data_IF_897007692491
#
_entry.id   IF_897007692491
#
_cell.length_a   1.000
_cell.length_b   1.000
_cell.length_c   1.000
_cell.angle_alpha   90.00
_cell.angle_beta   90.00
_cell.angle_gamma   90.00
#
_symmetry.space_group_name_H-M   'P 1'
#
loop_
_entity.id
_entity.type
_entity.pdbx_description
1 polymer ?
#
# COMPACT_ATOMS: atom_id res chain seq x y z
N UNK A 1 24.73 13.30 -18.06
CA UNK A 1 25.15 12.45 -17.54
C UNK A 1 24.40 11.27 -16.87
N UNK A 2 23.95 10.47 -17.90
CA UNK A 2 23.12 9.43 -17.03
C UNK A 2 24.04 8.54 -16.41
N UNK A 3 23.26 8.57 -14.83
CA UNK A 3 24.20 7.93 -14.27
C UNK A 3 23.62 6.37 -14.26
N UNK A 4 24.45 5.58 -14.24
CA UNK A 4 23.59 4.08 -14.36
C UNK A 4 23.08 3.43 -13.17
N UNK A 5 22.16 3.25 -13.07
CA UNK A 5 21.25 3.17 -12.01
C UNK A 5 21.19 1.34 -12.27
N UNK A 6 22.46 1.00 -11.77
CA UNK A 6 22.38 -0.36 -11.55
C UNK A 6 21.81 -1.08 -10.22
N UNK A 7 20.44 -0.14 -9.76
CA UNK A 7 20.29 -0.97 -8.56
C UNK A 7 19.40 -2.07 -8.64
N UNK A 8 19.65 -2.99 -8.14
CA UNK A 8 18.59 -4.64 -8.02
C UNK A 8 17.07 -3.75 -7.38
N UNK A 9 15.94 -4.52 -8.08
CA UNK A 9 15.00 -4.18 -7.62
C UNK A 9 14.78 -4.40 -6.42
N UNK A 10 15.36 -5.34 -6.21
CA UNK A 10 15.21 -6.06 -4.21
C UNK A 10 15.67 -5.22 -3.86
N UNK A 11 16.84 -3.91 -3.98
CA UNK A 11 17.61 -3.48 -3.40
C UNK A 11 16.51 -1.87 -2.78
N UNK A 12 15.94 -1.27 -4.46
CA UNK A 12 15.13 -0.01 -4.54
C UNK A 12 14.03 -0.97 -3.54
N UNK A 13 12.98 -1.99 -3.46
CA UNK A 13 11.89 -2.19 -2.72
C UNK A 13 12.54 -2.07 -1.15
N UNK A 14 13.85 -2.78 -0.75
CA UNK A 14 13.72 -2.33 0.74
C UNK A 14 14.00 -0.93 0.98
N UNK A 15 14.59 0.08 0.53
CA UNK A 15 15.46 1.35 0.63
C UNK A 15 13.86 2.11 0.77
N UNK A 16 13.28 1.98 -0.51
CA UNK A 16 11.73 2.49 -0.29
C UNK A 16 10.87 1.90 1.02
N UNK A 17 10.53 0.58 1.29
CA UNK A 17 9.67 0.12 2.51
C UNK A 17 10.43 1.07 3.56
N UNK A 18 11.83 0.97 3.89
CA UNK A 18 12.02 1.91 5.20
C UNK A 18 12.08 3.06 5.01
N UNK A 19 12.21 3.41 4.32
CA UNK A 19 12.11 5.06 3.94
C UNK A 19 10.51 5.51 4.38
N UNK A 20 9.61 4.94 3.52
CA UNK A 20 7.77 4.94 4.08
C UNK A 20 6.93 4.24 5.03
N UNK A 21 8.25 3.29 5.43
CA UNK A 21 7.62 2.55 6.59
C UNK A 21 7.09 3.24 8.32
N UNK A 22 7.96 4.33 8.61
CA UNK A 22 7.57 5.12 9.69
C UNK A 22 6.33 5.65 9.82
N UNK A 23 6.04 6.11 8.37
CA UNK A 23 4.28 6.81 8.66
C UNK A 23 3.05 6.16 8.86
N UNK A 24 3.22 4.59 8.85
CA UNK A 24 2.20 3.54 8.77
C UNK A 24 1.73 3.83 10.66
N UNK A 25 2.50 3.94 11.26
CA UNK A 25 2.82 3.85 12.82
C UNK A 25 2.05 5.30 13.26
N UNK A 26 2.10 6.45 12.90
CA UNK A 26 2.01 7.72 12.88
C UNK A 26 0.72 7.71 12.94
N UNK A 27 0.23 7.64 11.35
CA UNK A 27 -1.35 7.13 10.87
C UNK A 27 -2.32 6.52 11.88
N UNK A 28 -1.89 5.27 12.09
CA UNK A 28 -2.49 3.98 13.25
C UNK A 28 -2.50 5.38 14.18
N UNK A 29 -1.82 5.97 15.41
CA UNK A 29 -1.71 6.58 16.41
C UNK A 29 -2.87 7.88 16.11
N UNK A 30 -3.15 8.39 15.36
CA UNK A 30 -3.96 9.03 14.89
C UNK A 30 -5.52 8.41 14.86
N UNK A 31 -5.36 7.44 14.14
CA UNK A 31 -6.61 6.34 13.92
C UNK A 31 -7.07 5.92 15.54
N UNK A 32 -5.95 5.69 16.45
CA UNK A 32 -6.29 5.52 17.84
C UNK A 32 -7.08 6.64 18.19
N UNK A 33 -5.92 7.44 18.82
CA UNK A 33 -6.79 8.74 19.25
C UNK A 33 -7.99 9.34 18.95
N UNK A 34 -8.39 9.53 17.59
CA UNK A 34 -9.97 9.36 17.06
C UNK A 34 -10.68 8.15 17.95
N UNK A 35 -10.46 7.16 17.79
CA UNK A 35 -11.30 5.93 18.06
C UNK A 35 -11.65 6.59 19.35
N UNK A 36 -10.58 6.47 20.63
CA UNK A 36 -10.45 6.73 21.72
C UNK A 36 -11.75 7.89 22.27
N UNK A 37 -11.49 9.10 21.42
CA UNK A 37 -13.12 9.85 22.06
C UNK A 37 -14.39 9.76 21.22
N UNK A 38 -14.04 8.83 20.14
CA UNK A 38 -15.45 8.72 19.88
C UNK A 38 -16.15 7.39 20.61
N UNK A 39 -15.23 6.22 21.26
CA UNK A 39 -15.89 5.38 22.22
C UNK A 39 -15.62 5.12 23.22
N UNK A 40 -16.71 5.43 23.49
CA UNK A 40 -16.61 5.76 25.43
C UNK A 40 -16.05 4.86 26.02
N UNK A 41 -15.74 3.21 25.15
CA UNK A 41 -15.38 1.90 26.14
C UNK A 41 -14.12 1.51 25.92
N UNK A 42 -13.58 2.11 24.54
CA UNK A 42 -12.38 1.44 23.73
C UNK A 42 -11.26 1.42 24.63
N UNK A 43 -10.98 0.28 25.43
CA UNK A 43 -9.64 -0.03 26.06
C UNK A 43 -8.74 -0.92 24.92
N UNK A 44 -7.18 -0.57 25.02
CA UNK A 44 -6.07 -1.45 23.98
C UNK A 44 -5.34 -1.64 25.20
N UNK A 45 -5.07 -2.88 24.88
CA UNK A 45 -4.00 -3.58 25.43
C UNK A 45 -2.69 -3.30 24.83
N UNK A 46 -1.92 -3.41 25.63
CA UNK A 46 -0.26 -3.18 25.09
C UNK A 46 0.01 -4.36 24.09
N UNK A 47 -0.36 -5.39 23.85
CA UNK A 47 0.07 -6.18 23.13
C UNK A 47 -0.72 -6.05 21.78
N UNK A 48 -2.14 -5.46 21.44
CA UNK A 48 -3.03 -4.93 21.23
C UNK A 48 -1.94 -3.99 19.89
N UNK A 49 -1.50 -2.72 21.08
CA UNK A 49 -1.14 -1.50 20.73
C UNK A 49 0.23 -1.77 19.54
N UNK A 50 0.94 -2.83 20.16
CA UNK A 50 2.20 -3.63 19.78
C UNK A 50 2.13 -4.42 18.40
N UNK A 51 1.26 -5.20 18.22
CA UNK A 51 0.29 -6.00 17.35
C UNK A 51 0.58 -4.91 16.16
N UNK A 52 -0.50 -4.07 16.08
CA UNK A 52 -1.03 -3.00 15.70
C UNK A 52 0.27 -2.11 15.32
N UNK A 53 1.09 -1.42 15.70
CA UNK A 53 2.25 -0.81 15.06
C UNK A 53 3.19 -1.68 13.83
N UNK A 54 3.18 -3.17 14.64
CA UNK A 54 4.36 -3.45 13.43
C UNK A 54 3.20 -3.99 12.55
N UNK A 55 2.13 -4.41 12.49
CA UNK A 55 1.11 -4.60 11.08
C UNK A 55 1.71 -3.70 9.98
N UNK A 56 0.77 -2.05 10.56
CA UNK A 56 0.60 -1.22 9.67
C UNK A 56 2.64 -1.03 9.20
N UNK A 57 3.25 -0.86 10.55
CA UNK A 57 4.63 -0.25 9.53
C UNK A 57 5.06 -0.97 8.59
N UNK A 58 4.74 -2.97 8.82
CA UNK A 58 4.84 -4.01 7.47
C UNK A 58 4.01 -3.18 6.30
N UNK A 59 2.76 -2.78 6.62
CA UNK A 59 2.03 -2.87 5.20
C UNK A 59 2.22 -1.55 4.75
N UNK A 60 3.08 -0.13 5.66
CA UNK A 60 3.55 0.70 4.64
C UNK A 60 4.93 0.08 4.16
N UNK A 61 5.66 -0.68 4.56
CA UNK A 61 6.44 -0.84 3.95
C UNK A 61 6.59 -1.91 2.56
N UNK A 62 5.51 -2.53 2.81
CA UNK A 62 5.35 -3.19 1.49
C UNK A 62 4.82 -2.38 0.52
N UNK A 63 4.11 -1.87 0.76
CA UNK A 63 2.92 -0.79 -0.04
C UNK A 63 4.07 -0.09 -0.98
N UNK A 64 4.99 0.55 -0.04
CA UNK A 64 5.74 1.36 -0.54
C UNK A 64 7.01 0.97 -1.30
N UNK A 65 7.48 -0.76 -1.13
CA UNK A 65 8.48 -1.40 -1.59
C UNK A 65 7.51 -1.93 -3.08
N UNK A 66 7.06 -2.36 -2.95
CA UNK A 66 5.82 -3.18 -4.31
C UNK A 66 5.96 -2.00 -5.01
N UNK A 67 6.26 -0.78 -5.35
CA UNK A 67 6.37 -0.14 -6.28
C UNK A 67 7.45 -0.01 -6.88
N UNK A 68 8.24 -0.98 -7.14
CA UNK A 68 9.24 -1.44 -7.65
C UNK A 68 8.91 -2.19 -9.15
N UNK A 69 8.11 -2.68 -8.69
CA UNK A 69 7.22 -3.82 -10.09
C UNK A 69 7.00 -3.11 -10.96
N UNK A 70 6.44 -1.68 -11.22
CA UNK A 70 6.79 -0.70 -11.93
C UNK A 70 7.56 -0.07 -12.72
N UNK A 71 9.04 -0.65 -11.95
CA UNK A 71 10.12 0.05 -12.81
C UNK A 71 10.95 -1.37 -13.39
N UNK A 72 10.25 -2.24 -13.18
CA UNK A 72 10.75 -3.74 -14.47
C UNK A 72 10.65 -3.93 -15.72
N UNK A 73 11.41 -3.38 -16.81
CA UNK A 73 11.14 -3.25 -18.02
C UNK A 73 10.69 -4.00 -18.78
N UNK A 74 10.90 -5.16 -18.30
CA UNK A 74 10.38 -6.67 -19.10
C UNK A 74 9.24 -6.82 -19.11
N UNK A 75 8.15 -6.30 -17.95
CA UNK A 75 7.13 -6.07 -17.56
C UNK A 75 5.76 -5.70 -17.93
N UNK A 76 4.97 -6.06 -18.91
CA UNK A 76 4.07 -5.24 -19.17
C UNK A 76 3.07 -4.91 -17.82
N UNK A 77 2.21 -3.07 -18.04
CA UNK A 77 1.84 -2.56 -16.86
C UNK A 77 0.98 -3.22 -16.01
N UNK A 78 -0.35 -3.95 -17.13
CA UNK A 78 -1.12 -5.35 -16.54
C UNK A 78 -0.64 -6.30 -15.33
N UNK A 79 0.68 -6.88 -15.70
CA UNK A 79 1.58 -7.95 -14.98
C UNK A 79 1.65 -6.99 -13.84
N UNK A 80 2.56 -5.43 -13.90
CA UNK A 80 3.58 -4.96 -12.57
C UNK A 80 2.10 -4.90 -11.78
N UNK A 81 0.79 -4.23 -11.87
CA UNK A 81 -0.23 -3.40 -11.58
C UNK A 81 -1.33 -4.95 -10.11
N UNK A 82 -1.04 -6.50 -11.35
CA UNK A 82 -1.69 -7.75 -10.61
C UNK A 82 -0.56 -7.93 -9.51
N UNK A 83 0.51 -8.36 -9.59
CA UNK A 83 1.30 -8.51 -8.72
C UNK A 83 1.54 -7.30 -7.48
N UNK A 84 1.23 -6.42 -7.78
CA UNK A 84 1.40 -5.57 -6.91
C UNK A 84 -0.26 -5.56 -5.47
N UNK A 85 -0.99 -5.71 -6.84
CA UNK A 85 -2.41 -6.11 -6.22
C UNK A 85 -2.65 -7.23 -5.37
N UNK A 86 -2.03 -8.56 -5.82
CA UNK A 86 -1.91 -9.87 -5.01
C UNK A 86 -0.85 -9.70 -3.83
N UNK A 87 0.13 -9.08 -4.10
CA UNK A 87 0.86 -8.31 -2.74
C UNK A 87 0.66 -7.63 -1.53
N UNK A 88 -0.48 -6.69 -1.77
CA UNK A 88 -0.73 -6.01 -0.86
C UNK A 88 -2.44 -6.55 -0.55
N UNK A 89 -3.02 -7.26 -1.07
CA UNK A 89 -4.12 -7.58 -1.00
C UNK A 89 -3.75 -8.68 0.56
N UNK A 90 -2.86 -9.56 -0.36
CA UNK A 90 -2.46 -10.88 0.60
C UNK A 90 -1.97 -10.16 2.57
N UNK A 91 -1.10 -9.12 2.26
CA UNK A 91 -0.39 -8.56 3.29
C UNK A 91 -1.35 -7.94 3.99
N UNK A 92 -2.11 -7.06 3.18
CA UNK A 92 -4.10 -6.32 4.51
C UNK A 92 -4.29 -7.02 5.12
N UNK A 93 -5.05 -8.62 4.28
CA UNK A 93 -5.94 -9.93 4.66
C UNK A 93 -5.22 -10.12 5.93
N UNK A 94 -3.93 -10.60 5.93
CA UNK A 94 -3.16 -11.07 7.24
C UNK A 94 -2.73 -10.42 8.16
N UNK A 95 -2.69 -9.03 7.84
CA UNK A 95 -2.24 -7.85 8.74
C UNK A 95 -3.74 -7.97 9.69
N UNK A 96 -4.78 -7.84 9.28
CA UNK A 96 -6.08 -7.35 9.57
C UNK A 96 -6.86 -8.65 10.03
N UNK A 97 -6.58 -9.36 9.57
CA UNK A 97 -6.97 -10.81 10.56
C UNK A 97 -6.41 -10.74 11.95
N UNK A 98 -5.05 -10.65 11.60
CA UNK A 98 -4.21 -11.00 12.85
C UNK A 98 -4.67 -9.96 13.67
N UNK A 99 -4.74 -8.61 13.66
CA UNK A 99 -5.33 -7.84 14.24
C UNK A 99 -6.83 -7.56 14.92
N UNK A 100 -7.75 -9.09 14.83
CA UNK A 100 -8.75 -8.77 14.95
C UNK A 100 -9.36 -7.57 14.10
N UNK A 101 -9.12 -6.99 13.18
CA UNK A 101 -9.72 -5.56 12.87
C UNK A 101 -10.81 -6.23 11.24
N UNK A 102 -10.42 -7.33 11.19
CA UNK A 102 -11.49 -7.79 10.45
C UNK A 102 -12.14 -9.28 10.67
N UNK A 103 -13.02 -9.60 10.90
CA UNK A 103 -13.68 -10.53 11.01
C UNK A 103 -13.86 -11.77 10.08
N UNK A 104 -12.97 -12.80 10.35
CA UNK A 104 -12.68 -14.22 9.56
C UNK A 104 -14.14 -14.81 8.90
N UNK A 105 -15.08 -14.17 8.96
CA UNK A 105 -16.30 -14.64 8.50
C UNK A 105 -16.57 -14.21 6.58
N UNK A 106 -16.79 -14.82 5.91
CA UNK A 106 -17.31 -14.91 4.51
C UNK A 106 -17.57 -13.75 3.75
N UNK A 107 -18.84 -13.40 4.71
CA UNK A 107 -19.59 -11.73 4.12
C UNK A 107 -17.94 -10.58 4.46
N UNK A 108 -17.78 -10.72 5.73
CA UNK A 108 -16.85 -9.45 6.05
C UNK A 108 -15.45 -9.44 4.97
N UNK A 109 -14.81 -10.84 4.65
CA UNK A 109 -13.89 -10.96 3.61
C UNK A 109 -14.25 -10.61 1.92
N UNK A 110 -15.47 -10.76 1.95
CA UNK A 110 -16.14 -10.55 0.38
C UNK A 110 -15.99 -9.07 0.31
N UNK A 111 -16.85 -8.33 1.31
CA UNK A 111 -17.10 -6.36 1.35
C UNK A 111 -15.18 -6.17 1.22
N UNK A 112 -14.83 -6.67 2.34
CA UNK A 112 -13.20 -6.03 2.41
C UNK A 112 -12.38 -6.18 0.74
N UNK A 113 -12.89 -7.40 0.14
CA UNK A 113 -12.59 -7.49 -0.62
C UNK A 113 -12.64 -6.82 -1.98
N UNK A 114 -13.89 -6.55 -2.12
CA UNK A 114 -14.71 -6.13 -3.12
C UNK A 114 -14.23 -4.53 -3.05
N UNK A 115 -14.32 -3.39 -2.03
CA UNK A 115 -13.61 -2.48 -1.51
C UNK A 115 -12.07 -2.45 -1.87
N UNK A 116 -11.43 -3.51 -0.99
CA UNK A 116 -10.05 -3.05 -1.74
C UNK A 116 -9.87 -3.20 -3.37
N UNK A 117 -9.92 -3.82 -3.99
CA UNK A 117 -10.47 -4.18 -5.36
C UNK A 117 -10.84 -2.81 -6.09
N UNK A 118 -11.81 -2.59 -5.62
CA UNK A 118 -12.11 -0.98 -5.89
C UNK A 118 -11.30 -0.20 -6.24
N UNK A 119 -11.18 0.05 -4.78
CA UNK A 119 -10.09 1.76 -4.28
C UNK A 119 -9.21 1.24 -5.16
N UNK A 120 -8.37 -0.08 -5.46
CA UNK A 120 -7.15 -0.53 -6.12
C UNK A 120 -6.95 0.01 -7.56
N UNK A 121 -8.36 -0.36 -7.90
CA UNK A 121 -8.58 0.29 -9.65
C UNK A 121 -8.86 1.57 -9.80
N UNK A 122 -9.52 2.13 -8.55
CA UNK A 122 -9.32 4.18 -8.87
C UNK A 122 -7.71 4.48 -8.77
N UNK A 123 -7.07 4.09 -8.07
CA UNK A 123 -5.57 4.44 -8.32
C UNK A 123 -4.94 4.19 -8.94
N UNK A 124 -5.18 3.42 -9.76
CA UNK A 124 -4.89 2.60 -10.94
C UNK A 124 -4.97 3.03 -12.06
N UNK A 125 -6.59 3.69 -11.98
CA UNK A 125 -7.15 4.78 -13.42
C UNK A 125 -6.59 6.07 -13.17
N UNK A 126 -6.52 6.51 -11.98
CA UNK A 126 -5.65 7.46 -11.57
C UNK A 126 -4.21 8.12 -12.15
N UNK A 127 -3.55 6.84 -11.53
CA UNK A 127 -2.18 6.72 -12.23
C UNK A 127 -1.94 6.99 -13.95
N UNK A 128 -2.69 5.99 -14.27
CA UNK A 128 -2.98 5.94 -15.71
C UNK A 128 -3.34 6.93 -16.84
N UNK A 129 -4.29 7.71 -16.35
CA UNK A 129 -4.93 9.04 -16.24
C UNK A 129 -3.80 9.98 -16.51
N UNK A 130 -3.11 10.36 -15.08
CA UNK A 130 -1.84 11.21 -15.15
C UNK A 130 -0.68 10.53 -15.88
N UNK A 131 -0.24 9.83 -16.51
CA UNK A 131 0.74 9.73 -16.97
C UNK A 131 0.21 9.86 -18.35
N UNK A 132 -1.12 9.34 -19.33
CA UNK A 132 -1.25 9.83 -20.24
C UNK A 132 -1.53 11.27 -20.40
N UNK A 133 -1.68 12.27 -19.30
CA UNK A 133 -1.78 13.55 -19.58
C UNK A 133 -0.58 13.97 -19.59
N UNK A 134 0.49 14.05 -18.77
CA UNK A 134 1.77 13.69 -18.86
C UNK A 134 2.67 14.13 -20.18
N UNK A 135 2.15 12.70 -20.76
CA UNK A 135 3.16 12.29 -22.05
C UNK A 135 2.14 13.36 -23.04
N UNK A 136 1.00 13.83 -23.11
CA UNK A 136 -0.26 14.22 -24.28
C UNK A 136 1.38 15.63 -23.89
N UNK A 137 1.23 16.10 -22.99
CA UNK A 137 1.85 17.60 -22.71
C UNK A 137 3.20 17.47 -23.36
N UNK A 138 4.12 16.54 -22.81
CA UNK A 138 5.24 16.59 -23.40
C UNK A 138 5.15 16.17 -25.09
N UNK A 139 4.63 16.05 -25.65
CA UNK A 139 4.63 15.41 -27.09
C UNK A 139 4.19 17.31 -28.05
N UNK A 140 2.97 18.10 -27.12
CA UNK A 140 2.72 19.23 -27.60
C UNK A 140 3.90 20.12 -27.33
N UNK A 141 5.06 19.77 -26.51
CA UNK A 141 6.14 20.87 -26.14
C UNK A 141 6.89 20.72 -26.94
N UNK A 142 7.21 19.46 -27.66
CA UNK A 142 8.35 18.95 -28.98
C UNK A 142 8.02 19.47 -30.48
N UNK A 143 7.06 19.89 -30.42
CA UNK A 143 6.02 19.67 -31.88
C UNK A 143 5.68 21.07 -32.07
#
# INVERSE_FOLDING_TARGET
MKQPVTQTPVKDFFLRGLLFGGFGPVVLGIVYLILQHTLEDLTLTGDEVFLGIISIYLLAFIHAGSGVFHQIESWSPAKSCLCQLALLYTAYVLCYVLNDWLPFEPLAIAIFTAVFVAGYGVICLVVYLSVKAAAKRLNQSLG
#
